data_IF_951251681766
#
_entry.id   IF_951251681766
#
_cell.length_a   1.000
_cell.length_b   1.000
_cell.length_c   1.000
_cell.angle_alpha   90.00
_cell.angle_beta   90.00
_cell.angle_gamma   90.00
#
_symmetry.space_group_name_H-M   'P 1'
#
loop_
_entity.id
_entity.type
_entity.pdbx_description
1 polymer ?
#
# COMPACT_ATOMS: atom_id res chain seq x y z
N UNK A 1 1.47 -2.38 11.00
CA UNK A 1 1.89 -3.58 11.87
C UNK A 1 3.08 -3.10 12.28
N UNK A 2 3.39 -3.49 13.39
CA UNK A 2 4.93 -3.37 14.35
C UNK A 2 5.31 -4.85 14.29
N UNK A 3 6.74 -4.71 13.16
CA UNK A 3 7.39 -5.88 13.07
C UNK A 3 8.90 -6.11 14.25
N UNK A 4 9.03 -4.67 14.88
CA UNK A 4 10.28 -4.48 15.91
C UNK A 4 10.33 -5.72 16.68
N UNK A 5 9.37 -6.88 17.75
CA UNK A 5 9.49 -7.54 18.31
C UNK A 5 10.19 -8.88 17.64
N UNK A 6 9.58 -9.37 16.51
CA UNK A 6 10.45 -10.29 15.44
C UNK A 6 11.75 -10.34 14.73
N UNK A 7 11.76 -8.77 14.16
CA UNK A 7 13.07 -8.01 14.08
C UNK A 7 14.73 -8.56 15.23
N UNK A 8 13.99 -8.32 16.49
CA UNK A 8 14.99 -8.02 17.90
C UNK A 8 14.90 -9.43 18.12
N UNK A 9 14.43 -10.54 17.67
CA UNK A 9 14.48 -12.39 17.98
C UNK A 9 15.17 -12.61 17.31
N UNK A 10 15.81 -12.02 15.96
CA UNK A 10 16.55 -12.70 15.17
C UNK A 10 18.10 -11.47 14.91
N UNK A 11 18.54 -10.63 16.13
CA UNK A 11 19.46 -9.51 15.66
C UNK A 11 20.14 -9.61 16.91
N UNK A 12 19.81 -10.94 17.81
CA UNK A 12 20.88 -10.18 19.24
C UNK A 12 20.70 -8.76 19.85
N UNK A 13 19.92 -8.23 19.39
CA UNK A 13 19.48 -6.42 19.47
C UNK A 13 20.07 -5.73 18.99
N UNK A 14 21.02 -6.07 17.83
CA UNK A 14 21.36 -5.48 16.88
C UNK A 14 20.53 -5.20 15.15
N UNK A 15 19.54 -4.16 15.23
CA UNK A 15 18.76 -3.82 13.63
C UNK A 15 19.66 -3.73 12.64
N UNK A 16 20.82 -3.70 12.61
CA UNK A 16 21.43 -3.28 11.42
C UNK A 16 22.16 -4.28 10.53
N UNK A 17 21.94 -5.31 11.00
CA UNK A 17 22.61 -6.66 10.67
C UNK A 17 21.93 -6.52 8.97
N UNK A 18 23.09 -7.72 8.04
CA UNK A 18 22.68 -8.04 6.67
C UNK A 18 21.06 -9.10 7.61
N UNK A 19 21.30 -9.99 8.03
CA UNK A 19 20.40 -10.85 8.42
C UNK A 19 19.13 -10.38 8.62
N UNK A 20 19.02 -9.17 9.49
CA UNK A 20 17.38 -8.16 10.09
C UNK A 20 16.83 -7.69 9.24
N UNK A 21 18.13 -6.65 8.00
CA UNK A 21 17.85 -6.56 6.90
C UNK A 21 17.18 -7.30 5.62
N UNK A 22 17.37 -8.53 5.31
CA UNK A 22 16.98 -9.66 4.76
C UNK A 22 15.81 -9.98 5.63
N UNK A 23 15.19 -10.43 6.53
CA UNK A 23 13.84 -10.74 6.81
C UNK A 23 13.08 -9.83 7.10
N UNK A 24 13.82 -7.98 7.33
CA UNK A 24 12.60 -6.91 7.39
C UNK A 24 11.88 -7.10 6.12
N UNK A 25 12.89 -7.62 5.03
CA UNK A 25 12.11 -7.39 3.36
C UNK A 25 11.71 -8.16 3.25
N UNK A 26 11.42 -9.72 3.88
CA UNK A 26 10.63 -10.86 3.89
C UNK A 26 9.70 -10.75 4.41
N UNK A 27 9.50 -9.91 5.74
CA UNK A 27 8.32 -9.11 6.05
C UNK A 27 7.32 -8.69 5.96
N UNK A 28 8.19 -7.23 5.09
CA UNK A 28 7.76 -6.65 3.96
C UNK A 28 6.96 -7.12 2.58
N UNK A 29 7.39 -7.58 2.36
CA UNK A 29 7.06 -8.84 1.27
C UNK A 29 5.53 -9.85 1.22
N UNK A 30 5.82 -10.38 2.42
CA UNK A 30 5.07 -11.16 3.01
C UNK A 30 4.21 -11.03 3.75
N UNK A 31 3.81 -9.63 4.29
CA UNK A 31 3.16 -9.43 5.11
C UNK A 31 1.48 -8.66 3.93
N UNK A 32 0.50 -9.19 4.06
CA UNK A 32 -0.63 -8.19 3.55
C UNK A 32 -0.69 -6.59 3.95
N UNK A 33 -0.44 -6.32 2.58
CA UNK A 33 -0.21 -4.89 3.23
C UNK A 33 -1.16 -3.69 2.39
N UNK A 34 -0.90 -2.55 2.96
CA UNK A 34 -2.30 -1.53 2.64
C UNK A 34 -2.38 -1.39 1.03
N UNK A 35 -3.73 -1.83 0.57
CA UNK A 35 -4.51 -1.95 -1.25
C UNK A 35 -3.97 -0.60 -1.55
N UNK A 36 -3.73 0.62 -1.04
CA UNK A 36 -3.40 2.03 -1.84
C UNK A 36 -2.31 2.78 -0.84
N UNK A 37 -1.04 2.64 -2.28
CA UNK A 37 -0.36 3.46 -1.65
C UNK A 37 -0.33 5.00 -1.99
N UNK A 38 0.22 6.12 -1.74
CA UNK A 38 0.08 7.63 -1.93
C UNK A 38 2.02 7.83 -2.14
N UNK A 39 2.02 8.73 -3.45
CA UNK A 39 3.59 9.18 -3.65
C UNK A 39 3.89 9.83 -2.03
N UNK A 40 3.21 10.11 -1.44
CA UNK A 40 4.10 11.01 -0.15
C UNK A 40 4.32 9.91 1.03
N UNK A 41 4.27 8.31 0.77
CA UNK A 41 4.68 7.71 1.37
C UNK A 41 3.40 6.81 2.61
N UNK A 42 2.75 7.44 2.23
CA UNK A 42 1.53 7.03 3.27
C UNK A 42 0.66 5.77 2.58
N UNK A 43 -0.17 4.30 3.05
CA UNK A 43 -0.71 3.69 2.86
C UNK A 43 -1.83 3.80 3.50
N UNK A 44 -3.21 3.21 2.53
CA UNK A 44 -4.26 3.22 2.88
C UNK A 44 -5.01 1.55 2.68
N UNK A 45 -5.67 0.92 4.09
CA UNK A 45 -6.16 0.29 3.73
C UNK A 45 -7.52 -0.11 3.50
N UNK A 46 -8.12 0.62 3.18
CA UNK A 46 -9.40 1.10 2.54
C UNK A 46 -9.81 2.63 1.79
N UNK A 47 -10.77 2.21 1.03
CA UNK A 47 -10.94 3.41 0.05
C UNK A 47 -11.38 4.48 1.04
N UNK A 48 -11.91 4.28 1.97
CA UNK A 48 -12.69 5.31 2.73
C UNK A 48 -11.29 6.30 3.52
N UNK A 49 -10.54 5.81 4.16
CA UNK A 49 -9.70 6.34 4.45
C UNK A 49 -8.80 7.00 3.64
N UNK A 50 -8.49 6.67 2.19
CA UNK A 50 -7.83 7.19 0.84
C UNK A 50 -8.25 8.44 0.32
N UNK A 51 -9.95 8.48 0.22
CA UNK A 51 -10.57 9.62 0.11
C UNK A 51 -10.34 10.85 0.97
N UNK A 52 -10.48 10.33 2.47
CA UNK A 52 -10.20 11.42 3.13
C UNK A 52 -9.47 11.92 3.31
N UNK A 53 -7.87 11.36 2.83
CA UNK A 53 -6.58 12.21 3.23
C UNK A 53 -6.44 12.72 1.91
N UNK A 54 -7.02 12.69 0.45
CA UNK A 54 -6.86 13.28 -0.44
C UNK A 54 -7.94 14.35 -1.08
N UNK A 55 -8.71 14.13 0.25
CA UNK A 55 -9.66 15.33 0.33
C UNK A 55 -10.83 15.64 -1.19
N UNK A 56 -10.96 14.25 -1.84
CA UNK A 56 -11.69 14.15 -2.88
C UNK A 56 -13.14 13.55 -2.10
N UNK A 57 -13.90 13.89 -3.82
CA UNK A 57 -15.16 13.10 -3.63
C UNK A 57 -15.49 11.74 -3.81
N UNK A 58 -15.84 10.68 -3.35
CA UNK A 58 -16.27 9.21 -3.07
C UNK A 58 -16.29 8.87 -5.05
N UNK A 59 -17.36 9.51 -5.50
CA UNK A 59 -17.86 9.19 -6.92
C UNK A 59 -16.90 9.50 -8.01
N UNK A 60 -16.22 10.61 -7.70
CA UNK A 60 -15.04 11.04 -8.77
C UNK A 60 -13.59 10.21 -8.14
N UNK A 61 -13.69 9.46 -7.26
CA UNK A 61 -12.67 8.75 -7.10
C UNK A 61 -12.77 7.09 -6.90
N UNK A 62 -13.94 6.68 -7.38
CA UNK A 62 -14.92 5.93 -7.97
C UNK A 62 -14.35 5.63 -9.09
N UNK A 63 -14.63 6.86 -10.22
CA UNK A 63 -14.83 7.04 -11.49
C UNK A 63 -13.52 6.73 -12.09
N UNK A 64 -12.41 7.58 -11.16
CA UNK A 64 -10.96 7.82 -11.50
C UNK A 64 -10.14 5.89 -11.72
N UNK A 65 -10.66 5.26 -10.44
CA UNK A 65 -10.37 3.45 -10.11
C UNK A 65 -11.23 2.94 -11.23
N UNK A 66 -11.87 3.04 -11.62
CA UNK A 66 -13.31 2.21 -13.04
C UNK A 66 -12.28 2.25 -14.44
N UNK A 67 -11.96 3.35 -14.41
CA UNK A 67 -11.57 3.98 -15.43
C UNK A 67 -9.68 3.30 -15.73
N UNK A 68 -8.95 3.53 -14.54
CA UNK A 68 -7.47 3.05 -14.20
C UNK A 68 -7.80 1.44 -14.25
N UNK A 69 -8.63 0.48 -13.90
CA UNK A 69 -8.83 -0.49 -14.15
C UNK A 69 -9.46 -1.11 -15.17
N UNK A 70 -10.01 -0.70 -16.12
CA UNK A 70 -10.58 -0.24 -17.51
C UNK A 70 -8.89 -0.35 -18.52
N UNK A 71 -8.10 0.32 -17.86
CA UNK A 71 -6.63 0.88 -18.76
C UNK A 71 -5.95 -0.18 -18.51
N UNK A 72 -6.29 -1.18 -17.15
CA UNK A 72 -4.85 -2.17 -16.73
C UNK A 72 -4.45 -1.18 -16.24
N UNK A 73 -4.03 0.28 -15.59
CA UNK A 73 -3.03 1.32 -15.24
C UNK A 73 -3.30 0.51 -13.72
N UNK A 74 -2.07 0.57 -13.18
CA UNK A 74 -1.52 0.67 -11.47
C UNK A 74 -1.58 1.45 -10.57
N UNK A 75 -1.55 2.45 -11.15
CA UNK A 75 -1.51 3.85 -10.82
C UNK A 75 -1.93 5.02 -11.45
N UNK A 76 -2.55 6.00 -10.85
CA UNK A 76 -2.93 7.38 -11.84
C UNK A 76 -3.36 8.45 -10.40
N UNK A 77 -3.14 9.68 -11.00
CA UNK A 77 -3.07 10.96 -10.74
C UNK A 77 -4.20 11.38 -9.88
N UNK A 78 -4.50 11.79 -8.93
CA UNK A 78 -5.29 12.86 -8.11
C UNK A 78 -4.99 13.55 -7.40
N UNK A 79 -5.91 14.99 -7.71
CA UNK A 79 -5.53 16.09 -6.90
C UNK A 79 -3.94 16.49 -6.30
N UNK A 80 -2.84 16.14 -7.63
CA UNK A 80 -1.46 16.55 -7.33
C UNK A 80 -0.64 15.31 -6.80
N UNK A 81 -1.40 14.25 -6.10
CA UNK A 81 -0.58 12.54 -5.48
C UNK A 81 -0.92 11.75 -6.84
N UNK A 82 0.11 10.76 -6.62
CA UNK A 82 0.20 9.32 -7.38
C UNK A 82 -0.15 8.23 -6.34
N UNK A 83 -1.31 7.87 -7.01
CA UNK A 83 -2.03 6.81 -6.39
C UNK A 83 -1.80 5.38 -6.64
N UNK A 84 -1.10 4.32 -6.13
CA UNK A 84 -0.92 3.28 -6.50
C UNK A 84 -1.44 1.81 -5.98
N UNK A 85 -1.45 1.20 -6.99
CA UNK A 85 -2.55 -0.42 -6.13
C UNK A 85 -0.89 -1.04 -5.90
N UNK A 86 -0.85 -1.47 -4.48
CA UNK A 86 -0.06 -2.00 -3.66
C UNK A 86 -0.29 -3.67 -4.33
N UNK A 87 1.05 -4.41 -5.18
CA UNK A 87 1.12 -5.61 -5.47
C UNK A 87 1.48 -6.80 -4.52
N UNK A 88 1.78 -5.82 -3.03
CA UNK A 88 1.76 -7.29 -2.11
C UNK A 88 0.79 -7.32 -1.55
N UNK A 89 -0.53 -6.25 -1.69
CA UNK A 89 -1.93 -6.54 -1.26
C UNK A 89 -2.81 -7.23 -1.50
N UNK A 90 -2.08 -8.17 -2.62
CA UNK A 90 -3.59 -9.19 -3.24
C UNK A 90 -4.19 -8.53 -4.04
N UNK A 91 -4.32 -7.24 -4.19
CA UNK A 91 -5.63 -6.89 -5.37
C UNK A 91 -4.90 -6.66 -6.20
N UNK A 92 -5.86 -6.68 -7.37
CA UNK A 92 -5.24 -6.89 -8.67
C UNK A 92 -5.77 -5.84 -9.61
N UNK A 93 -7.11 -5.33 -9.08
CA UNK A 93 -7.78 -4.02 -9.33
C UNK A 93 -7.86 -3.04 -7.93
N UNK A 94 -7.89 -1.87 -8.82
CA UNK A 94 -8.63 -0.49 -7.46
C UNK A 94 -9.98 -0.62 -7.03
N UNK A 95 -11.07 -1.31 -7.54
CA UNK A 95 -12.04 -2.24 -7.39
C UNK A 95 -12.07 -3.84 -7.94
N UNK A 96 -11.62 -4.11 -6.51
CA UNK A 96 -12.26 -5.53 -7.36
C UNK A 96 -13.60 -5.76 -6.69
N UNK A 97 -14.62 -6.52 -7.45
CA UNK A 97 -15.56 -6.89 -7.26
C UNK A 97 -15.70 -8.13 -6.27
N UNK A 98 -16.14 -7.49 -5.62
CA UNK A 98 -16.61 -8.02 -3.93
C UNK A 98 -17.58 -9.40 -5.26
#
# INVERSE_FOLDING_TARGET
MNWIPQLLAISDGDLTTPEVAKHAQYLWKHTLSDPYFVDDGTSFSNLELLIRHLHVGREYMTALMDLADADGQKEFEVNGYTVRLNSNSGYQKFRPKH
#
